data_IF_901902930231
#
_entry.id   IF_901902930231
#
_cell.length_a   1.000
_cell.length_b   1.000
_cell.length_c   1.000
_cell.angle_alpha   90.00
_cell.angle_beta   90.00
_cell.angle_gamma   90.00
#
_symmetry.space_group_name_H-M   'P 1'
#
loop_
_entity.id
_entity.type
_entity.pdbx_description
1 polymer ?
#
# COMPACT_ATOMS: atom_id res chain seq x y z
N UNK A 1 -39.00 56.51 -4.28
CA UNK A 1 -37.61 56.00 -2.84
C UNK A 1 -37.61 54.24 -3.10
N UNK A 2 -37.70 53.19 -3.73
CA UNK A 2 -37.70 52.53 -3.52
C UNK A 2 -36.96 51.90 -4.80
N UNK A 3 -36.60 52.11 -6.05
CA UNK A 3 -35.60 51.29 -7.35
C UNK A 3 -34.40 51.45 -6.68
N UNK A 4 -33.66 51.91 -5.59
CA UNK A 4 -32.12 52.12 -5.49
C UNK A 4 -32.04 51.09 -4.75
N UNK A 5 -32.66 50.40 -3.64
CA UNK A 5 -33.02 49.12 -3.02
C UNK A 5 -32.31 48.06 -3.39
N UNK A 6 -33.38 47.71 -4.83
CA UNK A 6 -33.22 46.44 -5.07
C UNK A 6 -31.67 45.96 -6.23
N UNK A 7 -30.92 47.28 -6.30
CA UNK A 7 -29.57 47.28 -7.44
C UNK A 7 -28.53 47.00 -6.69
N UNK A 8 -28.68 47.71 -4.97
CA UNK A 8 -27.83 47.16 -3.97
C UNK A 8 -27.62 45.77 -3.74
N UNK A 9 -28.90 45.37 -3.59
CA UNK A 9 -28.91 44.06 -2.63
C UNK A 9 -28.27 42.76 -3.82
N UNK A 10 -28.39 42.97 -5.48
CA UNK A 10 -27.70 41.96 -6.38
C UNK A 10 -26.72 42.56 -6.61
N UNK A 11 -25.80 43.50 -6.01
CA UNK A 11 -24.69 43.64 -6.17
C UNK A 11 -23.96 43.11 -5.38
N UNK A 12 -24.64 42.94 -4.20
CA UNK A 12 -23.98 42.37 -2.98
C UNK A 12 -24.04 41.19 -2.90
N UNK A 13 -24.99 40.54 -3.56
CA UNK A 13 -24.91 38.93 -3.71
C UNK A 13 -24.26 38.30 -4.80
N UNK A 14 -24.13 39.22 -5.84
CA UNK A 14 -22.97 38.58 -7.05
C UNK A 14 -21.57 39.15 -5.99
N UNK A 15 -21.03 39.71 -5.67
CA UNK A 15 -19.99 39.94 -5.38
C UNK A 15 -19.52 38.22 -4.02
N UNK A 16 -20.59 38.41 -3.30
CA UNK A 16 -20.74 37.45 -2.37
C UNK A 16 -20.48 35.69 -2.75
N UNK A 17 -20.98 36.04 -3.91
CA UNK A 17 -20.90 34.53 -5.20
C UNK A 17 -19.53 34.52 -5.20
N UNK A 18 -18.92 35.68 -5.81
CA UNK A 18 -17.27 35.43 -6.65
C UNK A 18 -16.72 35.20 -5.47
N UNK A 19 -16.62 35.79 -4.12
CA UNK A 19 -15.55 35.65 -3.18
C UNK A 19 -15.73 34.37 -2.57
N UNK A 20 -17.27 33.73 -2.99
CA UNK A 20 -17.38 32.04 -2.18
C UNK A 20 -17.02 31.60 -3.19
N UNK A 21 -17.14 31.72 -4.82
CA UNK A 21 -16.26 30.97 -5.52
C UNK A 21 -14.52 30.65 -5.89
N UNK A 22 -14.60 32.22 -5.64
CA UNK A 22 -12.69 32.05 -5.26
C UNK A 22 -12.40 31.76 -4.41
N UNK A 23 -13.12 31.74 -3.07
CA UNK A 23 -12.88 30.62 -1.74
C UNK A 23 -12.24 29.71 -2.31
N UNK A 24 -13.78 29.00 -2.77
CA UNK A 24 -13.58 27.33 -3.16
C UNK A 24 -12.77 27.16 -4.05
N UNK A 25 -12.18 27.80 -5.59
CA UNK A 25 -11.00 27.29 -6.08
C UNK A 25 -9.66 27.57 -5.31
N UNK A 26 -9.61 28.49 -4.33
CA UNK A 26 -8.31 28.65 -3.71
C UNK A 26 -8.12 27.06 -3.18
N UNK A 27 -9.36 27.21 -2.28
CA UNK A 27 -8.97 26.49 -1.59
C UNK A 27 -8.72 24.24 -2.38
N UNK A 28 -9.39 24.39 -3.60
CA UNK A 28 -9.29 23.37 -4.18
C UNK A 28 -7.37 23.49 -4.52
N UNK A 29 -7.49 24.53 -5.18
CA UNK A 29 -6.32 24.43 -5.57
C UNK A 29 -4.92 24.64 -4.33
N UNK A 30 -5.29 24.92 -3.10
CA UNK A 30 -4.02 24.35 -1.85
C UNK A 30 -4.51 23.11 -1.50
N UNK A 31 -5.51 22.41 -1.94
CA UNK A 31 -5.27 20.73 -1.74
C UNK A 31 -4.68 19.98 -2.38
N UNK A 32 -4.14 20.51 -3.71
CA UNK A 32 -3.13 19.47 -4.34
C UNK A 32 -2.01 19.00 -3.18
N UNK A 33 -1.29 18.09 -3.81
CA UNK A 33 -0.49 17.21 -3.22
C UNK A 33 1.14 18.29 -3.16
N UNK A 34 1.43 18.20 -4.93
CA UNK A 34 2.25 19.00 -5.37
C UNK A 34 3.03 20.27 -4.51
N UNK A 35 1.43 20.89 -4.44
CA UNK A 35 1.73 21.87 -3.98
C UNK A 35 2.25 22.28 -2.29
N UNK A 36 1.28 21.10 -1.62
CA UNK A 36 1.73 21.00 -0.54
C UNK A 36 2.83 20.31 0.06
N UNK A 37 3.54 20.00 -0.91
CA UNK A 37 5.03 19.12 -0.70
C UNK A 37 6.06 20.30 -0.84
N UNK A 38 5.84 20.82 -1.58
CA UNK A 38 6.68 22.00 -1.92
C UNK A 38 6.52 22.69 -0.95
N UNK A 39 5.34 23.42 -0.51
CA UNK A 39 5.29 24.22 0.24
C UNK A 39 6.22 23.56 1.88
N UNK A 40 5.66 22.47 1.91
CA UNK A 40 6.61 21.63 3.48
C UNK A 40 8.11 21.55 2.93
N UNK A 41 8.13 21.31 1.83
CA UNK A 41 10.19 21.23 1.56
C UNK A 41 9.93 19.71 1.35
N UNK A 42 9.02 18.72 1.74
CA UNK A 42 9.54 17.08 1.67
C UNK A 42 8.33 16.31 1.07
N UNK A 43 8.65 15.22 0.50
CA UNK A 43 7.64 14.33 0.55
C UNK A 43 7.30 13.06 1.39
N UNK A 44 6.39 12.47 2.29
CA UNK A 44 6.11 11.93 3.11
C UNK A 44 5.40 10.94 2.11
N UNK A 45 6.35 9.84 2.43
CA UNK A 45 6.13 8.08 1.89
C UNK A 45 5.58 7.20 2.81
N UNK A 46 3.97 6.91 2.85
CA UNK A 46 4.32 5.32 3.33
C UNK A 46 4.86 4.50 2.80
N UNK A 47 5.46 3.67 4.08
CA UNK A 47 6.08 2.64 3.73
C UNK A 47 5.55 1.02 4.43
N UNK A 48 6.16 -0.04 3.71
CA UNK A 48 6.29 -0.94 4.87
C UNK A 48 6.65 -0.89 6.04
N UNK A 49 6.28 -1.35 7.47
CA UNK A 49 6.95 -1.49 8.79
C UNK A 49 8.74 -2.16 8.99
N UNK A 50 8.93 -2.50 7.90
CA UNK A 50 10.11 -3.43 7.58
C UNK A 50 9.98 -4.77 7.05
N UNK A 51 10.07 -4.55 5.88
CA UNK A 51 10.19 -5.68 4.87
C UNK A 51 11.21 -5.64 4.16
N UNK A 52 12.64 -6.33 3.72
CA UNK A 52 13.71 -6.69 3.32
C UNK A 52 13.72 -6.73 2.36
N UNK A 53 14.50 -5.63 1.42
CA UNK A 53 14.64 -5.51 0.26
C UNK A 53 13.39 -4.64 -0.50
N UNK A 54 12.41 -4.42 0.38
CA UNK A 54 11.08 -3.17 -0.52
C UNK A 54 11.55 -1.70 0.88
N UNK A 55 11.29 -2.22 1.91
CA UNK A 55 11.38 -1.11 2.77
C UNK A 55 11.62 -1.64 4.22
N UNK A 56 12.64 -1.07 4.79
CA UNK A 56 13.63 -1.47 6.04
C UNK A 56 14.31 -0.57 6.75
N UNK A 57 14.07 -0.20 7.59
CA UNK A 57 15.32 0.84 8.86
C UNK A 57 16.29 -0.41 8.88
N UNK A 58 17.78 0.68 9.57
CA UNK A 58 18.49 0.39 10.27
C UNK A 58 18.61 0.58 11.39
N UNK A 59 19.51 0.02 12.38
CA UNK A 59 19.35 0.06 13.80
C UNK A 59 19.58 1.90 14.22
N UNK A 60 20.38 2.73 13.01
CA UNK A 60 20.35 3.98 13.33
C UNK A 60 18.92 4.62 12.51
N UNK A 61 17.90 4.26 12.22
CA UNK A 61 16.95 4.69 11.49
C UNK A 61 16.75 5.05 10.32
N UNK A 62 18.27 4.64 9.80
CA UNK A 62 18.13 4.55 7.55
C UNK A 62 17.07 3.70 7.26
N UNK A 63 16.73 3.92 6.14
CA UNK A 63 15.73 3.82 5.65
C UNK A 63 16.38 2.71 4.15
N UNK A 64 16.08 1.60 4.01
CA UNK A 64 16.58 1.34 2.49
C UNK A 64 15.76 0.13 1.70
N UNK A 65 15.88 -0.07 0.87
CA UNK A 65 14.81 -1.07 -0.07
C UNK A 65 14.45 -0.09 -1.48
N UNK A 66 13.47 -1.04 -2.12
CA UNK A 66 13.13 -0.74 -3.24
C UNK A 66 12.11 0.58 -2.99
N UNK A 67 11.16 0.41 -2.28
CA UNK A 67 9.63 1.24 -1.65
C UNK A 67 10.09 2.38 -1.40
N UNK A 68 11.80 2.45 -0.60
CA UNK A 68 12.30 3.73 -0.13
C UNK A 68 12.89 4.17 -1.54
N UNK A 69 14.04 4.01 -2.31
CA UNK A 69 14.32 4.59 -3.52
C UNK A 69 13.69 4.85 -4.14
N UNK A 70 12.33 4.60 -4.30
CA UNK A 70 10.95 4.67 -5.40
C UNK A 70 10.64 6.46 -5.03
N UNK A 71 10.62 6.37 -3.28
CA UNK A 71 10.02 7.34 -2.94
C UNK A 71 11.38 8.81 -2.70
N UNK A 72 12.53 8.30 -2.64
CA UNK A 72 13.59 9.05 -2.63
C UNK A 72 13.99 9.75 -4.11
N UNK A 73 13.48 8.76 -5.67
CA UNK A 73 13.43 8.97 -7.00
C UNK A 73 12.42 10.31 -6.79
N UNK A 74 10.82 10.01 -6.56
CA UNK A 74 9.93 11.22 -6.52
C UNK A 74 10.79 12.26 -5.74
N UNK A 75 11.20 12.55 -4.56
CA UNK A 75 11.65 13.59 -3.60
C UNK A 75 13.01 14.14 -4.62
N UNK A 76 13.59 13.49 -5.06
CA UNK A 76 14.86 13.58 -6.25
C UNK A 76 14.13 15.20 -7.23
N UNK A 77 13.17 14.50 -7.97
CA UNK A 77 12.57 14.87 -8.69
C UNK A 77 11.64 16.33 -8.63
N UNK A 78 11.24 16.45 -7.87
CA UNK A 78 10.55 17.88 -7.27
C UNK A 78 11.93 18.74 -6.16
N UNK A 79 12.79 18.14 -5.70
CA UNK A 79 13.58 18.78 -4.85
C UNK A 79 15.49 19.48 -5.15
N UNK A 80 15.04 18.22 -6.18
CA UNK A 80 16.86 17.86 -6.27
C UNK A 80 17.39 17.52 -5.63
N UNK A 81 16.66 16.88 -4.67
CA UNK A 81 17.47 16.22 -3.41
C UNK A 81 16.46 15.10 -2.90
N UNK A 82 17.48 13.77 -2.70
CA UNK A 82 16.74 12.12 -2.43
C UNK A 82 16.50 12.49 -0.78
N UNK A 83 17.28 13.40 -0.19
CA UNK A 83 17.26 13.06 1.37
C UNK A 83 15.65 13.88 1.67
N UNK A 84 15.15 14.72 1.11
CA UNK A 84 13.64 15.06 0.92
C UNK A 84 12.51 14.08 0.74
N UNK A 85 12.93 13.26 0.71
CA UNK A 85 11.82 11.48 1.29
C UNK A 85 11.84 11.56 2.74
N UNK A 86 10.44 11.23 3.53
CA UNK A 86 10.34 11.28 5.24
C UNK A 86 9.42 9.60 4.89
N UNK A 87 9.71 9.04 5.69
CA UNK A 87 9.31 7.41 5.34
C UNK A 87 8.15 7.09 6.70
N UNK A 88 7.24 6.68 6.50
CA UNK A 88 5.89 6.80 7.44
C UNK A 88 5.82 5.38 7.21
N UNK A 89 5.94 4.34 8.32
CA UNK A 89 5.82 3.17 8.82
C UNK A 89 4.22 2.88 8.31
N UNK A 90 3.79 2.16 8.06
CA UNK A 90 1.94 1.62 7.44
C UNK A 90 2.06 0.41 7.75
N UNK A 91 0.36 0.31 8.56
CA UNK A 91 0.10 -1.35 8.74
C UNK A 91 -0.50 -1.48 7.60
N UNK A 92 -0.69 -2.80 7.01
CA UNK A 92 -1.59 -2.75 5.82
C UNK A 92 -2.92 -2.86 5.78
N UNK A 93 -3.93 -2.61 6.49
CA UNK A 93 -5.10 -2.47 7.52
C UNK A 93 -5.32 -0.59 7.09
N UNK A 94 -4.50 0.12 7.48
CA UNK A 94 -4.67 1.69 7.51
C UNK A 94 -3.86 2.75 6.33
N UNK A 95 -2.98 1.94 5.68
CA UNK A 95 -2.59 2.63 4.58
C UNK A 95 -3.18 3.09 3.62
N UNK A 96 -4.22 3.07 3.07
CA UNK A 96 -4.84 3.81 2.30
C UNK A 96 -6.09 4.46 2.87
N UNK A 97 -6.27 4.50 3.73
CA UNK A 97 -7.18 5.35 5.13
C UNK A 97 -5.90 6.95 5.10
N UNK A 98 -4.85 6.30 5.60
CA UNK A 98 -3.42 7.63 6.06
C UNK A 98 -3.36 8.12 4.76
N UNK A 99 -3.51 7.59 3.54
CA UNK A 99 -3.31 7.92 2.42
C UNK A 99 -4.46 9.32 2.30
N UNK A 100 -5.48 8.57 1.66
CA UNK A 100 -6.61 9.58 2.08
C UNK A 100 -6.88 11.25 3.28
N UNK A 101 -6.38 10.50 4.26
CA UNK A 101 -6.15 11.43 4.92
C UNK A 101 -4.81 12.63 4.97
N UNK A 102 -4.52 11.76 4.14
CA UNK A 102 -3.60 13.44 3.46
C UNK A 102 -2.14 13.45 4.41
N UNK A 103 -1.93 12.27 5.24
CA UNK A 103 -0.97 11.91 6.15
C UNK A 103 0.21 11.23 5.63
N UNK A 104 -0.05 11.33 4.39
CA UNK A 104 1.18 10.60 3.52
C UNK A 104 0.80 11.38 2.34
N UNK A 105 1.72 11.29 1.13
CA UNK A 105 1.75 11.92 0.16
C UNK A 105 1.44 10.75 -1.09
N UNK A 106 2.05 9.68 -0.97
CA UNK A 106 2.49 8.66 -1.73
C UNK A 106 2.28 7.15 -1.15
N UNK A 107 1.89 6.26 -0.97
CA UNK A 107 2.70 4.94 -0.64
C UNK A 107 3.29 4.20 -1.85
N UNK A 108 4.78 4.27 -1.20
CA UNK A 108 5.33 3.48 -1.88
C UNK A 108 5.55 2.08 -1.39
N UNK A 109 4.95 0.72 -1.11
CA UNK A 109 4.06 -0.30 0.25
C UNK A 109 3.53 -1.73 -0.30
N UNK A 110 4.55 -1.89 -1.06
CA UNK A 110 4.33 -3.84 -1.82
C UNK A 110 2.55 -3.29 -2.07
N UNK A 111 1.87 -2.72 -2.17
CA UNK A 111 0.56 -2.21 -2.59
C UNK A 111 0.20 -3.22 -4.40
N UNK A 112 -0.46 -4.07 -4.25
CA UNK A 112 -0.91 -4.45 -5.42
C UNK A 112 -2.21 -3.69 -6.01
N UNK A 113 -1.74 -3.27 -7.45
CA UNK A 113 -3.24 -2.32 -8.36
C UNK A 113 -4.06 -3.88 -8.29
N UNK A 114 -5.39 -2.97 -8.30
CA UNK A 114 -6.79 -3.64 -8.66
C UNK A 114 -7.98 -2.76 -8.81
N UNK A 115 -8.73 -3.16 -9.44
CA UNK A 115 -9.63 -2.26 -9.84
C UNK A 115 -10.57 -1.73 -8.71
N UNK A 116 -10.74 -2.81 -7.76
CA UNK A 116 -11.30 -2.86 -6.69
C UNK A 116 -10.99 -1.52 -5.36
N UNK A 117 -9.24 -1.52 -5.48
CA UNK A 117 -8.65 -0.66 -4.37
C UNK A 117 -9.07 0.86 -5.54
N UNK A 118 -8.97 0.94 -6.57
CA UNK A 118 -9.05 2.00 -7.34
C UNK A 118 -10.73 2.67 -7.32
N UNK A 119 -11.48 1.90 -7.23
CA UNK A 119 -12.90 2.46 -7.19
C UNK A 119 -13.51 2.26 -5.68
N UNK A 120 -13.11 1.77 -4.87
CA UNK A 120 -13.57 1.13 -3.30
C UNK A 120 -12.79 2.60 -2.82
N UNK A 121 -11.64 2.99 -2.68
CA UNK A 121 -10.69 3.73 -1.83
C UNK A 121 -10.48 5.61 -2.45
N UNK A 122 -11.11 5.78 -4.05
CA UNK A 122 -10.33 6.33 -4.87
C UNK A 122 -9.30 6.53 -4.40
N UNK A 123 -8.17 5.56 -5.05
CA UNK A 123 -7.47 5.64 -5.70
C UNK A 123 -6.58 5.34 -6.84
N UNK A 124 -5.47 5.76 -6.89
CA UNK A 124 -4.97 5.99 -8.35
C UNK A 124 -3.63 4.88 -8.08
N UNK A 125 -2.89 4.03 -9.55
CA UNK A 125 -2.15 3.72 -9.49
C UNK A 125 -1.19 3.75 -10.68
N UNK A 126 -0.10 4.88 -10.67
CA UNK A 126 0.37 5.69 -12.16
C UNK A 126 0.97 4.90 -13.05
N UNK A 127 2.02 3.90 -12.60
CA UNK A 127 2.60 2.83 -12.98
C UNK A 127 2.85 1.56 -12.06
N UNK A 128 2.99 0.09 -12.79
CA UNK A 128 3.28 -0.60 -11.84
C UNK A 128 4.97 -0.74 -12.03
N UNK A 129 5.17 -1.04 -10.93
CA UNK A 129 6.71 -1.16 -10.56
C UNK A 129 7.26 -2.08 -10.03
N UNK A 130 6.75 -3.27 -9.99
CA UNK A 130 7.11 -4.22 -9.71
C UNK A 130 6.26 -5.74 -9.73
N UNK A 131 6.87 -6.67 -10.84
CA UNK A 131 5.41 -7.47 -10.76
C UNK A 131 5.89 -8.86 -9.98
N UNK A 132 4.76 -9.14 -8.59
CA UNK A 132 5.23 -10.13 -8.02
C UNK A 132 4.00 -11.50 -8.15
N UNK A 133 3.63 -12.25 -7.33
CA UNK A 133 2.57 -13.43 -7.24
C UNK A 133 2.46 -13.54 -6.31
N UNK A 134 1.19 -14.16 -5.76
CA UNK A 134 1.08 -15.21 -4.29
C UNK A 134 1.53 -16.16 -4.66
N UNK A 135 1.74 -16.78 -2.92
CA UNK A 135 2.36 -18.09 -3.12
C UNK A 135 2.27 -18.52 -1.72
N UNK A 136 3.10 -19.89 -1.17
CA UNK A 136 3.54 -20.39 -0.01
C UNK A 136 4.19 -20.62 0.43
N UNK A 137 4.67 -20.58 1.94
CA UNK A 137 6.32 -20.91 2.41
C UNK A 137 5.14 -22.16 3.48
N UNK A 138 6.04 -23.17 3.72
CA UNK A 138 5.53 -23.99 4.88
C UNK A 138 6.76 -24.92 5.12
N UNK A 139 7.09 -25.81 6.25
CA UNK A 139 7.92 -26.22 6.61
C UNK A 139 8.31 -28.06 5.88
N UNK A 140 9.98 -27.78 5.46
CA UNK A 140 10.21 -28.76 4.11
C UNK A 140 10.10 -30.16 4.86
N UNK A 141 9.79 -30.56 6.08
CA UNK A 141 9.54 -31.75 6.35
C UNK A 141 7.68 -32.17 6.22
N UNK A 142 7.58 -31.44 6.06
CA UNK A 142 5.71 -31.62 5.21
C UNK A 142 6.19 -32.25 3.57
N UNK A 143 7.09 -31.81 3.03
CA UNK A 143 7.29 -33.18 2.11
C UNK A 143 6.10 -32.93 1.02
N UNK A 144 5.36 -31.64 0.73
CA UNK A 144 4.56 -31.16 0.07
C UNK A 144 5.44 -30.25 -1.23
N UNK A 145 5.08 -30.88 -2.48
CA UNK A 145 5.48 -30.23 -3.63
C UNK A 145 5.23 -28.90 -4.39
N UNK A 146 3.42 -29.24 -4.40
CA UNK A 146 2.44 -27.93 -4.71
C UNK A 146 1.52 -27.75 -3.80
N UNK A 147 0.95 -26.30 -3.86
CA UNK A 147 0.05 -26.05 -3.52
C UNK A 147 -1.58 -26.61 -3.59
N UNK A 148 -1.64 -27.83 -4.56
CA UNK A 148 -2.49 -28.38 -4.76
C UNK A 148 -2.89 -29.48 -3.49
N UNK A 149 -1.40 -29.71 -2.95
CA UNK A 149 -1.35 -30.93 -1.97
C UNK A 149 -1.55 -30.26 -0.49
N UNK A 150 -2.32 -28.73 -0.59
CA UNK A 150 -2.32 -27.76 1.19
C UNK A 150 -3.64 -28.22 1.65
N UNK A 151 -4.83 -28.80 0.84
CA UNK A 151 -6.09 -29.39 1.28
C UNK A 151 -6.17 -29.57 2.83
N UNK A 152 -7.09 -29.40 3.09
CA UNK A 152 -7.18 -29.33 4.82
C UNK A 152 -6.14 -28.53 5.99
N UNK A 153 -5.02 -28.00 5.10
CA UNK A 153 -4.53 -27.34 6.06
C UNK A 153 -4.50 -26.05 6.44
N UNK A 154 -4.71 -25.34 8.01
CA UNK A 154 -4.11 -24.56 8.58
C UNK A 154 -3.17 -23.41 7.77
N UNK A 155 -3.80 -22.28 7.12
CA UNK A 155 -3.13 -21.63 6.26
C UNK A 155 -3.09 -19.41 7.17
N UNK A 156 -1.59 -19.78 7.67
CA UNK A 156 -1.60 -17.88 8.46
C UNK A 156 -1.78 -17.07 6.89
N UNK A 157 -2.24 -15.70 7.32
CA UNK A 157 -2.48 -14.96 6.17
C UNK A 157 -2.69 -13.50 6.75
N UNK A 158 -2.12 -12.20 6.48
CA UNK A 158 -2.39 -11.49 6.58
C UNK A 158 -4.03 -10.63 6.21
N UNK A 159 -4.65 -10.22 7.25
CA UNK A 159 -6.54 -9.34 6.88
C UNK A 159 -6.16 -8.14 6.16
N UNK A 160 -7.20 -7.96 5.07
CA UNK A 160 -7.31 -7.16 4.14
C UNK A 160 -6.14 -6.80 3.31
N UNK A 161 -5.72 -7.98 2.63
CA UNK A 161 -4.74 -7.93 1.56
C UNK A 161 -5.13 -8.32 0.44
N UNK A 162 -5.29 -8.35 -0.39
CA UNK A 162 -5.05 -9.05 -1.91
C UNK A 162 -4.80 -10.22 -1.70
N UNK A 163 -3.65 -10.89 -0.78
CA UNK A 163 -3.31 -12.31 -0.76
C UNK A 163 -4.50 -12.95 -0.01
N UNK A 164 -5.08 -12.33 1.58
CA UNK A 164 -6.19 -13.28 1.41
C UNK A 164 -7.52 -13.27 0.53
N UNK A 165 -8.05 -12.57 -0.43
CA UNK A 165 -8.55 -13.01 -1.39
C UNK A 165 -8.44 -14.19 -2.13
N UNK A 166 -7.00 -13.82 -2.82
CA UNK A 166 -6.62 -14.84 -3.55
C UNK A 166 -6.70 -16.09 -2.88
N UNK A 167 -5.98 -16.26 -2.20
CA UNK A 167 -6.06 -17.71 -0.33
C UNK A 167 -7.47 -18.29 -0.71
N UNK A 168 -8.37 -17.84 -0.59
CA UNK A 168 -9.82 -17.94 -0.41
C UNK A 168 -10.66 -18.19 -2.12
N UNK A 169 -10.24 -17.75 -3.18
CA UNK A 169 -10.84 -18.03 -4.75
C UNK A 169 -9.84 -19.38 -4.92
N UNK A 170 -7.94 -19.20 -4.55
CA UNK A 170 -7.54 -20.36 -5.01
C UNK A 170 -8.44 -21.96 -4.34
N UNK A 171 -8.19 -21.94 -2.69
CA UNK A 171 -9.24 -23.19 -2.53
C UNK A 171 -10.83 -23.42 -3.10
N UNK A 172 -11.03 -22.35 -3.08
CA UNK A 172 -12.52 -22.68 -3.59
C UNK A 172 -12.51 -23.35 -5.62
N UNK A 173 -11.68 -23.06 -6.06
CA UNK A 173 -11.10 -23.13 -7.53
C UNK A 173 -10.93 -24.13 -7.94
N UNK A 174 -10.28 -24.59 -6.57
CA UNK A 174 -9.34 -26.24 -6.54
C UNK A 174 -10.38 -27.13 -5.74
N UNK A 175 -11.43 -27.00 -5.29
CA UNK A 175 -12.32 -27.82 -4.32
C UNK A 175 -11.72 -28.25 -2.88
N UNK A 176 -10.63 -27.43 -2.80
CA UNK A 176 -9.82 -27.02 -1.67
C UNK A 176 -10.47 -26.70 -0.52
N UNK A 177 -10.46 -27.72 1.39
CA UNK A 177 -10.68 -26.98 2.91
C UNK A 177 -9.31 -26.41 2.68
N UNK A 178 -9.55 -25.28 3.86
CA UNK A 178 -8.40 -24.75 4.96
C UNK A 178 -9.03 -24.29 5.98
N UNK A 179 -8.21 -24.56 6.80
CA UNK A 179 -8.52 -23.26 8.08
C UNK A 179 -7.49 -21.89 8.11
N UNK A 180 -8.09 -20.68 7.73
CA UNK A 180 -7.81 -19.60 7.81
C UNK A 180 -7.45 -19.27 9.23
N UNK A 181 -5.95 -18.89 9.32
CA UNK A 181 -5.89 -18.10 10.93
C UNK A 181 -4.79 -16.75 10.16
N UNK A 182 -6.09 -15.70 10.85
CA UNK A 182 -6.21 -14.89 9.98
C UNK A 182 -5.39 -13.46 11.49
N UNK A 183 -4.46 -12.70 11.21
CA UNK A 183 -4.03 -11.39 12.17
C UNK A 183 -3.72 -10.43 11.33
N UNK A 184 -4.65 -9.04 11.81
CA UNK A 184 -4.31 -7.85 11.17
C UNK A 184 -2.99 -6.86 10.96
N UNK A 185 -2.01 -7.31 11.90
CA UNK A 185 -0.54 -7.32 12.04
C UNK A 185 0.21 -8.12 11.37
N UNK A 186 1.07 -7.66 10.90
CA UNK A 186 1.95 -8.73 10.09
C UNK A 186 3.11 -9.33 10.72
N UNK A 187 3.53 -8.88 11.65
CA UNK A 187 4.15 -9.75 13.00
C UNK A 187 3.89 -10.84 13.42
N UNK A 188 2.40 -10.32 13.69
CA UNK A 188 1.52 -11.30 14.55
C UNK A 188 1.48 -12.94 13.41
N UNK A 189 1.51 -12.14 12.36
CA UNK A 189 1.00 -13.64 11.07
C UNK A 189 2.35 -13.99 11.61
N UNK A 190 3.39 -13.37 10.81
CA UNK A 190 4.90 -14.15 11.04
C UNK A 190 5.20 -14.88 12.31
N UNK A 191 4.83 -14.57 13.61
CA UNK A 191 5.18 -14.72 14.82
C UNK A 191 4.34 -16.30 14.79
N UNK A 192 2.86 -16.56 14.50
CA UNK A 192 2.04 -17.46 14.37
C UNK A 192 2.82 -18.43 13.48
N UNK A 193 3.57 -18.53 12.25
CA UNK A 193 3.62 -19.52 11.40
C UNK A 193 5.24 -19.78 11.87
N UNK A 194 5.73 -18.91 12.84
CA UNK A 194 7.36 -19.26 13.24
C UNK A 194 7.11 -20.29 14.46
N UNK A 195 6.03 -20.04 15.21
CA UNK A 195 5.66 -21.10 15.95
C UNK A 195 4.84 -22.42 15.68
N UNK A 196 4.17 -22.82 14.75
CA UNK A 196 3.70 -23.85 14.28
C UNK A 196 2.30 -23.98 14.67
N UNK A 197 1.65 -22.62 14.71
CA UNK A 197 0.28 -22.31 14.68
C UNK A 197 -0.16 -22.66 13.63
N UNK A 198 0.21 -22.82 12.27
CA UNK A 198 -0.11 -22.66 11.28
C UNK A 198 0.74 -23.80 10.25
N UNK A 199 0.41 -24.16 9.31
CA UNK A 199 0.98 -25.41 8.44
C UNK A 199 1.40 -24.38 7.61
N UNK A 200 1.00 -23.92 6.69
CA UNK A 200 1.28 -23.13 5.84
C UNK A 200 1.41 -21.46 5.80
N UNK A 201 2.57 -20.56 5.15
CA UNK A 201 1.76 -19.57 5.19
C UNK A 201 1.49 -18.84 3.60
N UNK A 202 1.02 -17.78 3.55
CA UNK A 202 0.75 -17.59 2.25
C UNK A 202 0.68 -15.59 2.75
N UNK A 203 1.83 -15.28 1.27
CA UNK A 203 2.16 -13.73 1.19
C UNK A 203 2.52 -13.85 -0.17
N UNK A 204 2.96 -12.56 -1.02
CA UNK A 204 3.10 -12.56 -2.10
C UNK A 204 5.08 -12.84 -1.97
N UNK A 205 5.41 -13.68 -2.93
CA UNK A 205 6.59 -14.12 -3.21
C UNK A 205 8.01 -13.91 -3.01
N UNK A 206 7.64 -12.72 -3.06
CA UNK A 206 8.85 -11.82 -2.87
C UNK A 206 9.07 -11.64 -1.46
N UNK A 207 7.83 -11.34 -0.79
CA UNK A 207 7.72 -11.31 0.91
C UNK A 207 8.14 -12.76 1.61
N UNK A 208 7.66 -13.35 0.84
CA UNK A 208 8.02 -15.03 1.37
C UNK A 208 9.52 -15.38 1.28
N UNK A 209 10.27 -14.76 0.01
CA UNK A 209 11.78 -15.30 0.47
C UNK A 209 12.48 -14.52 1.37
N UNK A 210 12.26 -12.93 1.68
CA UNK A 210 12.40 -11.95 2.39
C UNK A 210 12.18 -12.51 3.86
N UNK A 211 10.80 -13.14 4.01
CA UNK A 211 10.87 -13.53 5.21
C UNK A 211 11.48 -14.68 6.06
N UNK A 212 11.45 -15.70 4.89
CA UNK A 212 12.16 -16.97 5.18
C UNK A 212 13.59 -16.63 5.72
N UNK A 213 14.64 -15.48 5.33
CA UNK A 213 15.21 -15.39 5.94
C UNK A 213 15.76 -14.94 7.62
N UNK A 214 14.22 -14.71 8.45
CA UNK A 214 13.89 -14.41 9.72
C UNK A 214 14.25 -15.15 10.08
N UNK A 215 13.55 -16.77 9.81
CA UNK A 215 13.40 -17.99 10.39
C UNK A 215 14.56 -18.05 11.46
N UNK A 216 14.86 -18.80 12.24
CA UNK A 216 15.46 -19.37 12.99
C UNK A 216 16.35 -20.26 12.58
N UNK A 217 15.64 -21.03 11.66
CA UNK A 217 16.29 -22.40 10.73
C UNK A 217 15.51 -21.70 9.26
N UNK A 218 16.30 -21.16 8.49
CA UNK A 218 15.85 -20.48 6.57
C UNK A 218 15.67 -21.58 5.90
N UNK A 219 16.75 -22.62 6.05
CA UNK A 219 16.30 -23.97 5.46
C UNK A 219 15.80 -25.26 5.79
N UNK A 220 15.22 -24.96 6.98
CA UNK A 220 13.81 -25.95 6.86
C UNK A 220 12.80 -25.65 6.11
N UNK A 221 12.33 -24.69 5.65
CA UNK A 221 11.47 -23.90 5.10
C UNK A 221 11.30 -23.94 3.76
N UNK A 222 10.43 -24.44 2.77
CA UNK A 222 10.70 -24.25 1.83
C UNK A 222 9.09 -23.38 0.79
N UNK A 223 9.30 -22.56 0.09
CA UNK A 223 9.05 -21.92 -0.78
C UNK A 223 7.69 -22.58 -1.82
N UNK A 224 6.88 -22.99 -2.53
CA UNK A 224 6.37 -23.86 -3.20
C UNK A 224 6.56 -22.99 -4.84
N UNK A 225 6.72 -23.80 -5.58
CA UNK A 225 7.01 -23.07 -6.76
C UNK A 225 5.47 -22.67 -7.30
N UNK A 226 4.41 -22.82 -6.85
CA UNK A 226 2.95 -22.65 -7.45
C UNK A 226 2.86 -21.38 -7.49
N UNK A 227 2.63 -20.32 -8.17
CA UNK A 227 2.29 -19.12 -8.44
C UNK A 227 0.77 -19.17 -8.71
N UNK A 228 -0.51 -18.32 -7.08
CA UNK A 228 -1.52 -18.96 -7.28
C UNK A 228 -2.41 -17.17 -7.40
N UNK A 229 -1.27 -16.32 -7.86
CA UNK A 229 -2.00 -15.42 -8.13
C UNK A 229 -1.14 -14.17 -9.17
N UNK A 230 -1.27 -13.19 -9.87
CA UNK A 230 -0.76 -12.02 -10.31
C UNK A 230 -0.86 -10.70 -9.34
N UNK A 231 0.20 -10.35 -8.56
CA UNK A 231 0.36 -8.98 -7.76
C UNK A 231 0.98 -7.67 -8.66
N UNK A 232 0.29 -7.00 -9.49
CA UNK A 232 1.38 -5.62 -9.80
C UNK A 232 1.51 -4.94 -8.81
N UNK A 233 2.69 -4.74 -8.42
CA UNK A 233 2.57 -3.99 -7.69
C UNK A 233 3.28 -2.62 -7.76
N UNK A 234 2.38 -1.45 -7.20
CA UNK A 234 2.38 0.06 -7.79
C UNK A 234 2.61 1.38 -6.35
N UNK A 235 3.24 1.93 -6.99
CA UNK A 235 2.57 3.27 -5.82
C UNK A 235 1.28 3.68 -5.98
N UNK A 236 0.89 3.84 -4.92
CA UNK A 236 -0.49 4.53 -4.82
C UNK A 236 -0.69 6.07 -4.46
N UNK A 237 -1.50 6.98 -5.56
CA UNK A 237 -1.75 7.86 -5.17
C UNK A 237 -3.19 8.04 -5.17
N UNK A 238 -3.51 9.69 -4.60
CA UNK A 238 -4.83 10.02 -4.50
C UNK A 238 -5.48 10.51 -5.63
N UNK A 239 -6.76 9.89 -6.15
CA UNK A 239 -7.96 10.39 -7.67
C UNK A 239 -8.01 12.05 -7.64
N UNK A 240 -7.52 12.35 -8.54
CA UNK A 240 -8.03 13.82 -9.35
C UNK A 240 -6.95 14.37 -8.64
N UNK A 241 -5.96 14.44 -8.44
CA UNK A 241 -4.61 14.57 -8.41
C UNK A 241 -3.61 14.64 -9.57
N UNK A 242 -3.75 15.22 -10.80
CA UNK A 242 -3.20 14.89 -11.83
C UNK A 242 -1.89 15.41 -11.70
N UNK A 243 -1.64 17.04 -11.66
CA UNK A 243 -0.03 16.85 -11.16
C UNK A 243 0.47 16.45 -10.59
N UNK A 244 0.03 15.53 -9.58
CA UNK A 244 0.76 14.62 -8.64
C UNK A 244 1.34 12.93 -9.23
N UNK A 245 0.01 12.73 -9.79
CA UNK A 245 -0.02 11.35 -10.70
C UNK A 245 1.37 11.73 -12.06
N UNK A 246 1.28 12.97 -12.94
CA UNK A 246 2.26 13.04 -13.30
C UNK A 246 4.13 13.24 -12.66
N UNK A 247 4.29 13.18 -11.49
CA UNK A 247 5.19 13.27 -11.21
C UNK A 247 5.71 11.65 -10.48
N UNK A 248 4.96 11.19 -9.73
CA UNK A 248 4.67 9.66 -10.30
C UNK A 248 4.46 8.61 -10.42
#
# INVERSE_FOLDING_TARGET
>A
MFRTFRGGLLIGMAVAIAVAAIAITYERYDTKTLKRTIRRGDVLCGVNKGLPGFSIPDDKGNWTGFDVDFCRAVAAAIFDDPKKAKFVPLDANERFKELQSRKVDILARNSTWSMSRETSYALYFPAVAYYDGGGFMLPAARKIDSALELDGSKVCVQGGTTTQLNLADYFRTNNMKYTEVKFDKFDDVFKAYSSGQCDTFTADISQLYALRLNLAKPGDHVILPDVISKEPLAPVVRQRDDDWMMIV
#
